data_IF_686394960747
#
_entry.id   IF_686394960747
#
_cell.length_a   1.000
_cell.length_b   1.000
_cell.length_c   1.000
_cell.angle_alpha   90.00
_cell.angle_beta   90.00
_cell.angle_gamma   90.00
#
_symmetry.space_group_name_H-M   'P 1'
#
loop_
_entity.id
_entity.type
_entity.pdbx_description
1 polymer ?
#
# COMPACT_ATOMS: atom_id res chain seq x y z
N UNK A 1 -8.23 7.18 -1.14
CA UNK A 1 -9.11 8.33 -1.74
C UNK A 1 -8.24 9.19 -2.03
N UNK A 2 -7.14 9.86 -1.58
CA UNK A 2 -6.43 10.63 -1.77
C UNK A 2 -5.76 10.77 -3.05
N UNK A 3 -5.49 9.47 -3.97
CA UNK A 3 -4.98 9.15 -5.02
C UNK A 3 -5.94 9.22 -6.25
N UNK A 4 -7.35 8.58 -5.92
CA UNK A 4 -8.20 8.97 -6.89
C UNK A 4 -8.22 10.44 -6.85
N UNK A 5 -8.70 11.60 -5.88
CA UNK A 5 -8.67 12.58 -6.64
C UNK A 5 -7.56 13.25 -6.38
N UNK A 6 -6.45 13.19 -5.87
CA UNK A 6 -5.20 13.79 -7.54
C UNK A 6 -5.66 13.40 -8.47
N UNK A 7 -5.42 12.03 -8.76
CA UNK A 7 -5.48 12.08 -10.06
C UNK A 7 -6.62 12.44 -11.15
N UNK A 8 -8.23 12.61 -10.39
CA UNK A 8 -8.79 13.39 -11.35
C UNK A 8 -8.91 14.84 -11.33
N UNK A 9 -8.28 15.59 -10.13
CA UNK A 9 -7.38 16.98 -10.11
C UNK A 9 -6.93 17.18 -11.42
N UNK A 10 -5.46 16.03 -11.26
CA UNK A 10 -4.07 16.71 -12.03
C UNK A 10 -5.32 16.65 -13.35
N UNK A 11 -6.17 15.91 -13.81
CA UNK A 11 -6.88 15.71 -15.14
C UNK A 11 -7.58 17.02 -15.21
N UNK A 12 -8.25 17.39 -14.37
CA UNK A 12 -8.93 18.97 -14.37
C UNK A 12 -7.99 20.13 -14.88
N UNK A 13 -6.71 19.93 -14.09
CA UNK A 13 -5.75 20.99 -14.60
C UNK A 13 -4.75 20.57 -15.54
N UNK A 14 -4.87 19.40 -16.03
CA UNK A 14 -4.47 19.02 -18.05
C UNK A 14 -5.25 19.41 -18.80
N UNK A 15 -6.42 19.37 -18.33
CA UNK A 15 -7.51 19.90 -19.46
C UNK A 15 -7.58 21.43 -19.63
N UNK A 16 -7.40 22.01 -18.31
CA UNK A 16 -7.31 23.99 -18.79
C UNK A 16 -5.78 24.22 -18.77
N UNK A 17 -5.17 24.03 -18.67
CA UNK A 17 -3.58 24.13 -19.18
C UNK A 17 -3.60 25.11 -20.56
N UNK A 18 -4.37 24.13 -21.50
CA UNK A 18 -4.18 24.54 -23.06
C UNK A 18 -4.63 26.00 -23.27
N UNK A 19 -5.76 26.62 -22.22
CA UNK A 19 -6.28 27.88 -22.30
C UNK A 19 -5.60 28.54 -21.35
N UNK A 20 -4.73 28.65 -20.80
CA UNK A 20 -3.98 29.69 -19.80
C UNK A 20 -2.51 29.83 -20.60
N UNK A 21 -1.99 28.95 -21.27
CA UNK A 21 -1.01 28.95 -21.66
C UNK A 21 -0.41 30.42 -22.42
N UNK A 22 0.36 30.79 -22.01
CA UNK A 22 0.87 32.12 -22.43
C UNK A 22 -0.14 33.42 -22.32
N UNK A 23 -1.24 33.24 -20.87
CA UNK A 23 -1.91 34.14 -20.81
C UNK A 23 -1.57 34.82 -19.28
N UNK A 24 -2.05 35.80 -18.95
CA UNK A 24 -1.82 36.95 -18.00
C UNK A 24 -2.88 35.99 -17.05
N UNK A 25 -2.46 35.42 -15.63
CA UNK A 25 -3.63 35.00 -14.76
C UNK A 25 -4.98 35.96 -14.14
N UNK A 26 -4.76 37.37 -14.19
CA UNK A 26 -5.56 38.10 -13.99
C UNK A 26 -6.01 38.79 -15.34
N UNK A 27 -5.67 39.09 -16.43
CA UNK A 27 -6.81 38.55 -17.49
C UNK A 27 -8.19 38.20 -17.66
N UNK A 28 -8.89 38.82 -18.38
CA UNK A 28 -10.59 38.19 -18.46
C UNK A 28 -10.72 36.77 -18.50
N UNK A 29 -9.67 35.97 -19.39
CA UNK A 29 -9.78 34.91 -19.72
C UNK A 29 -9.37 33.51 -18.35
N UNK A 30 -8.46 34.36 -17.91
CA UNK A 30 -7.86 34.00 -17.11
C UNK A 30 -8.55 33.60 -15.24
N UNK A 31 -9.03 34.62 -15.62
CA UNK A 31 -10.43 34.76 -14.01
C UNK A 31 -11.25 33.62 -14.46
N UNK A 32 -11.77 33.56 -15.80
CA UNK A 32 -12.69 32.77 -16.22
C UNK A 32 -12.41 31.55 -16.28
N UNK A 33 -11.32 31.18 -16.73
CA UNK A 33 -10.34 29.03 -16.26
C UNK A 33 -10.71 29.10 -15.20
N UNK A 34 -10.19 30.40 -14.07
CA UNK A 34 -10.01 30.08 -12.24
C UNK A 34 -11.64 29.52 -11.88
N UNK A 35 -12.38 30.59 -12.42
CA UNK A 35 -13.74 30.13 -11.98
C UNK A 35 -14.00 28.70 -12.60
N UNK A 36 -14.13 28.16 -13.62
CA UNK A 36 -14.57 26.84 -14.29
C UNK A 36 -13.50 25.90 -13.43
N UNK A 37 -11.98 26.21 -13.11
CA UNK A 37 -11.52 25.39 -12.41
C UNK A 37 -12.34 25.34 -11.02
N UNK A 38 -12.63 26.09 -10.43
CA UNK A 38 -13.12 26.04 -8.88
C UNK A 38 -14.43 25.37 -8.75
N UNK A 39 -15.23 25.46 -9.74
CA UNK A 39 -16.34 24.90 -10.31
C UNK A 39 -16.38 23.56 -10.29
N UNK A 40 -15.20 22.92 -11.45
CA UNK A 40 -14.88 21.49 -11.66
C UNK A 40 -14.34 20.57 -10.06
N UNK A 41 -13.51 21.74 -9.49
CA UNK A 41 -13.21 21.23 -8.51
C UNK A 41 -14.60 20.32 -7.03
N UNK A 42 -15.26 21.85 -7.07
CA UNK A 42 -16.10 21.53 -5.96
C UNK A 42 -17.23 20.72 -6.84
N UNK A 43 -17.58 20.62 -7.96
CA UNK A 43 -18.45 19.04 -8.71
C UNK A 43 -17.69 17.99 -8.39
N UNK A 44 -16.20 17.71 -8.53
CA UNK A 44 -15.78 16.51 -8.20
C UNK A 44 -15.66 16.13 -6.78
N UNK A 45 -15.69 17.20 -6.14
CA UNK A 45 -15.94 16.62 -4.41
C UNK A 45 -16.81 16.46 -4.15
N UNK A 46 -18.15 16.55 -4.53
CA UNK A 46 -19.30 16.38 -4.18
C UNK A 46 -19.64 14.87 -4.69
N UNK A 47 -19.39 14.75 -5.71
CA UNK A 47 -19.02 13.30 -6.72
C UNK A 47 -18.86 12.07 -5.91
N UNK A 48 -17.70 12.58 -5.37
CA UNK A 48 -16.87 11.74 -4.71
C UNK A 48 -17.38 11.68 -2.90
N UNK A 49 -17.74 12.09 -2.45
CA UNK A 49 -18.75 12.36 -1.64
C UNK A 49 -20.16 11.47 -1.63
N UNK A 50 -20.65 11.43 -3.08
CA UNK A 50 -21.76 10.26 -3.83
C UNK A 50 -21.46 8.92 -3.55
N UNK A 51 -20.10 9.10 -4.48
CA UNK A 51 -19.55 7.43 -4.57
C UNK A 51 -19.28 6.99 -3.68
N UNK A 52 -18.92 7.70 -2.40
CA UNK A 52 -18.41 6.97 -0.86
C UNK A 52 -20.05 6.72 0.23
N UNK A 53 -21.30 7.42 -0.04
CA UNK A 53 -21.91 7.34 0.31
C UNK A 53 -22.85 5.71 -0.42
N UNK A 54 -22.53 5.38 -1.59
CA UNK A 54 -23.40 4.34 -2.56
C UNK A 54 -22.07 2.98 -2.33
N UNK A 55 -20.97 3.04 -1.40
CA UNK A 55 -20.14 2.32 -1.15
C UNK A 55 -18.97 1.75 -2.50
N UNK A 56 -19.33 2.60 -3.67
CA UNK A 56 -18.35 2.31 -4.81
C UNK A 56 -16.94 2.72 -4.08
N UNK A 57 -16.72 3.97 -3.05
CA UNK A 57 -15.19 4.06 -2.53
C UNK A 57 -15.44 3.92 -1.36
N UNK A 58 -14.35 3.05 -1.19
CA UNK A 58 -13.75 2.77 0.54
C UNK A 58 -12.64 2.15 0.37
N UNK A 59 -12.12 3.37 1.29
CA UNK A 59 -10.42 3.16 1.73
C UNK A 59 -9.82 2.12 2.43
N UNK A 60 -10.71 1.83 3.41
CA UNK A 60 -10.76 0.85 4.88
C UNK A 60 -11.12 -0.73 4.29
N UNK A 61 -11.77 -0.77 3.32
CA UNK A 61 -12.27 -2.35 2.70
C UNK A 61 -11.51 -2.56 1.90
N UNK A 62 -10.53 -1.38 0.60
CA UNK A 62 -9.74 -1.23 0.03
C UNK A 62 -8.24 -1.96 1.01
N UNK A 63 -7.83 -1.20 1.41
CA UNK A 63 -6.76 -1.11 2.62
C UNK A 63 -6.87 -2.92 3.25
N UNK A 64 -7.82 -3.18 3.62
CA UNK A 64 -7.86 -4.62 4.23
C UNK A 64 -7.69 -5.81 3.20
N UNK A 65 -8.01 -5.69 1.83
CA UNK A 65 -7.96 -6.24 1.11
C UNK A 65 -6.46 -6.52 0.44
N UNK A 66 -6.08 -5.62 0.13
CA UNK A 66 -4.75 -5.31 0.05
C UNK A 66 -3.26 -5.68 1.17
N UNK A 67 -3.93 -5.78 2.46
CA UNK A 67 -3.42 -6.68 3.65
C UNK A 67 -3.00 -8.07 3.51
N UNK A 68 -4.12 -8.23 3.35
CA UNK A 68 -4.43 -9.93 3.22
C UNK A 68 -4.00 -10.68 1.98
N UNK A 69 -4.21 -9.88 1.07
CA UNK A 69 -3.43 -10.36 -0.53
C UNK A 69 -1.17 -9.69 -0.50
N UNK A 70 -1.27 -9.02 0.56
CA UNK A 70 0.39 -8.52 0.46
C UNK A 70 1.00 -9.97 1.85
N UNK A 71 -0.24 -10.04 2.77
CA UNK A 71 0.59 -11.15 3.72
C UNK A 71 0.14 -12.22 3.25
N UNK A 72 -0.47 -12.71 2.41
CA UNK A 72 -0.18 -14.31 1.53
C UNK A 72 0.85 -14.20 0.47
N UNK A 73 1.47 -13.48 0.00
CA UNK A 73 2.71 -13.24 -0.56
C UNK A 73 4.01 -12.86 0.25
N UNK A 74 3.60 -13.10 1.65
CA UNK A 74 5.00 -13.09 2.55
C UNK A 74 5.67 -11.77 2.37
N UNK A 75 4.82 -10.65 2.65
CA UNK A 75 5.17 -9.07 3.40
C UNK A 75 4.93 -9.09 5.11
N UNK A 76 5.93 -8.81 5.74
CA UNK A 76 5.67 -8.34 7.04
C UNK A 76 4.71 -7.38 7.16
N UNK A 77 3.97 -7.29 8.65
CA UNK A 77 3.28 -6.46 8.85
C UNK A 77 4.09 -4.64 8.18
N UNK A 78 5.16 -4.46 8.90
CA UNK A 78 5.93 -3.20 8.66
C UNK A 78 5.91 -2.70 7.28
N UNK A 79 5.83 -3.58 6.28
CA UNK A 79 6.13 -3.48 4.72
C UNK A 79 4.35 -3.52 4.51
N UNK A 80 3.66 -4.18 4.88
CA UNK A 80 2.21 -4.11 4.30
C UNK A 80 2.00 -2.25 5.01
N UNK A 81 2.02 -1.63 5.65
CA UNK A 81 1.41 -0.94 6.37
C UNK A 81 2.45 0.21 5.25
N UNK A 82 3.79 0.58 5.16
CA UNK A 82 4.69 1.09 4.25
C UNK A 82 3.80 1.56 3.10
N UNK A 83 3.55 0.19 2.21
CA UNK A 83 2.48 0.07 0.75
C UNK A 83 1.36 0.76 1.23
N UNK A 84 0.64 0.82 1.79
CA UNK A 84 -0.63 1.38 2.24
C UNK A 84 -0.52 3.13 2.16
N UNK A 85 0.83 3.40 2.64
CA UNK A 85 1.15 5.04 2.75
C UNK A 85 1.35 5.47 1.44
N UNK A 86 2.12 4.53 1.06
CA UNK A 86 2.84 4.38 -0.91
C UNK A 86 1.74 4.54 -1.42
N UNK A 87 0.07 3.86 -1.03
CA UNK A 87 -0.63 4.24 -2.13
C UNK A 87 -1.78 5.22 -1.19
N UNK A 88 -1.59 6.31 -0.61
CA UNK A 88 -2.34 7.24 -0.08
C UNK A 88 -3.03 7.25 0.68
N UNK A 89 -3.42 5.99 1.29
CA UNK A 89 -4.35 5.87 2.52
C UNK A 89 -3.63 6.20 3.59
N UNK A 90 -4.36 7.05 4.33
CA UNK A 90 -4.22 7.80 5.68
C UNK A 90 -3.21 7.19 6.57
N UNK A 91 -2.73 7.47 7.63
CA UNK A 91 -1.51 6.92 8.20
C UNK A 91 -2.42 6.19 9.79
N UNK A 92 -3.50 6.74 10.06
CA UNK A 92 -4.71 6.50 11.18
C UNK A 92 -4.89 5.23 10.52
N UNK A 93 -5.69 5.22 9.28
CA UNK A 93 -6.13 4.70 8.15
C UNK A 93 -5.15 2.99 7.98
N UNK A 94 -4.12 2.89 7.89
CA UNK A 94 -2.99 2.43 7.58
C UNK A 94 -2.84 1.53 9.27
N UNK A 95 -2.64 2.41 10.25
CA UNK A 95 -2.45 1.70 11.74
C UNK A 95 -3.76 0.80 11.90
N UNK A 96 -4.91 1.88 11.59
CA UNK A 96 -6.69 0.63 11.95
C UNK A 96 -6.45 -0.70 11.01
N UNK A 97 -6.62 -0.35 9.54
CA UNK A 97 -6.40 -1.94 9.42
C UNK A 97 -5.41 -2.47 9.41
N UNK A 98 -4.06 -2.36 9.84
CA UNK A 98 -3.18 -3.37 10.32
C UNK A 98 -3.31 -3.98 11.50
N UNK A 99 -4.29 -3.26 12.39
CA UNK A 99 -4.23 -3.78 14.04
C UNK A 99 -5.21 -4.60 13.90
N UNK A 100 -6.58 -3.98 12.74
CA UNK A 100 -7.91 -4.89 13.11
C UNK A 100 -7.50 -6.16 12.06
N UNK A 101 -6.13 -6.40 11.53
CA UNK A 101 -6.15 -7.19 10.19
C UNK A 101 -4.80 -8.67 11.42
N UNK A 102 -3.84 -7.90 12.90
CA UNK A 102 -3.31 -8.34 13.23
C UNK A 102 -4.41 -9.00 14.76
N UNK A 103 -5.21 -8.16 15.10
CA UNK A 103 -6.22 -8.80 16.08
C UNK A 103 -7.14 -10.49 15.68
N UNK A 104 -7.45 -9.95 14.10
CA UNK A 104 -7.87 -11.34 13.56
C UNK A 104 -7.13 -12.70 12.98
N UNK A 105 -5.76 -12.25 13.24
CA UNK A 105 -4.59 -13.44 13.76
C UNK A 105 -4.17 -13.55 15.02
N UNK A 106 -3.67 -14.96 15.70
CA UNK A 106 -3.38 -15.38 16.63
C UNK A 106 -1.94 -13.94 17.25
N UNK A 107 -1.80 -12.92 17.05
CA UNK A 107 -0.98 -12.11 17.73
C UNK A 107 0.73 -12.18 17.02
N UNK A 108 1.56 -12.24 17.40
CA UNK A 108 3.12 -12.07 17.03
C UNK A 108 3.35 -13.63 15.96
N UNK A 109 2.06 -14.26 15.59
CA UNK A 109 2.57 -14.78 14.76
C UNK A 109 2.12 -14.62 13.18
N UNK A 110 1.38 -13.35 13.32
CA UNK A 110 0.98 -12.86 11.67
C UNK A 110 2.60 -13.11 10.85
N UNK A 111 3.33 -12.60 11.51
CA UNK A 111 4.72 -12.25 11.11
C UNK A 111 5.46 -13.25 10.65
N UNK A 112 5.83 -14.42 11.49
CA UNK A 112 6.04 -15.70 11.40
C UNK A 112 5.16 -16.50 10.23
N UNK A 113 3.93 -16.26 10.37
CA UNK A 113 3.11 -16.76 9.39
C UNK A 113 3.81 -16.31 7.80
N UNK A 114 3.60 -14.99 7.39
CA UNK A 114 4.15 -14.53 6.23
C UNK A 114 5.19 -14.96 5.73
N UNK A 115 6.65 -14.77 6.90
CA UNK A 115 7.74 -15.34 6.44
C UNK A 115 8.16 -16.61 6.29
N UNK A 116 7.26 -17.51 7.44
CA UNK A 116 6.96 -19.19 6.58
C UNK A 116 6.43 -19.40 5.36
N UNK A 117 5.38 -18.53 4.83
CA UNK A 117 4.68 -18.73 3.77
C UNK A 117 5.84 -18.36 2.55
N UNK A 118 6.54 -16.78 3.18
CA UNK A 118 7.58 -17.07 2.19
C UNK A 118 9.08 -17.52 1.77
N UNK A 119 9.16 -18.10 2.64
CA UNK A 119 10.36 -18.96 3.01
C UNK A 119 9.98 -20.61 2.00
N UNK A 120 8.65 -20.71 2.18
CA UNK A 120 8.22 -22.27 1.65
C UNK A 120 8.23 -21.98 0.02
N UNK A 121 8.00 -20.63 -0.16
CA UNK A 121 7.26 -20.50 -1.80
C UNK A 121 9.10 -20.47 -2.65
N UNK A 122 10.13 -19.95 -1.59
CA UNK A 122 11.09 -19.53 -2.64
C UNK A 122 12.46 -20.67 -1.82
N UNK A 123 12.08 -21.47 -1.25
CA UNK A 123 12.65 -22.77 -0.90
C UNK A 123 13.68 -22.49 0.08
N UNK A 124 13.50 -21.49 0.98
CA UNK A 124 14.49 -20.93 1.53
C UNK A 124 14.82 -22.26 3.11
N UNK A 125 15.96 -22.09 3.71
CA UNK A 125 16.14 -22.50 5.31
C UNK A 125 15.58 -24.06 4.48
N UNK A 126 14.63 -25.03 5.60
CA UNK A 126 14.49 -26.02 6.16
C UNK A 126 13.24 -26.64 4.52
N UNK A 127 13.00 -25.34 4.18
CA UNK A 127 12.35 -25.83 2.85
C UNK A 127 13.09 -25.94 1.47
N UNK A 128 14.20 -26.21 2.11
CA UNK A 128 15.47 -25.77 0.72
C UNK A 128 15.28 -27.83 0.54
N UNK A 129 15.62 -28.07 -1.02
CA UNK A 129 15.92 -29.81 -1.79
C UNK A 129 16.94 -30.05 -1.00
N UNK A 130 18.35 -29.42 -0.36
CA UNK A 130 19.63 -29.86 -0.30
C UNK A 130 19.94 -29.79 1.31
N UNK A 131 19.56 -30.29 1.89
CA UNK A 131 19.63 -30.13 3.41
C UNK A 131 21.18 -29.98 4.04
N UNK A 132 22.12 -30.20 3.28
CA UNK A 132 24.06 -30.35 3.75
C UNK A 132 24.25 -28.61 2.94
N UNK A 133 23.66 -28.01 2.62
CA UNK A 133 23.64 -26.99 1.63
C UNK A 133 23.02 -26.00 2.43
N UNK A 134 22.21 -25.98 3.82
CA UNK A 134 21.42 -24.72 4.54
C UNK A 134 22.50 -24.44 5.08
N UNK A 135 23.34 -24.51 6.01
CA UNK A 135 24.07 -23.42 6.57
C UNK A 135 25.08 -22.81 5.56
N UNK A 136 25.79 -23.12 4.16
CA UNK A 136 25.96 -22.32 3.15
C UNK A 136 24.76 -21.35 3.01
N UNK A 137 24.06 -21.50 2.92
CA UNK A 137 22.57 -20.28 2.60
C UNK A 137 21.92 -19.75 3.37
N UNK A 138 22.28 -20.34 4.67
CA UNK A 138 21.85 -19.52 5.74
C UNK A 138 21.41 -17.99 5.40
N UNK A 139 22.81 -17.30 5.87
CA UNK A 139 23.17 -15.72 5.44
C UNK A 139 22.26 -15.58 4.03
N UNK A 140 22.01 -15.88 3.44
CA UNK A 140 21.45 -15.08 2.26
C UNK A 140 19.89 -15.77 2.30
N UNK A 141 19.34 -16.91 2.53
CA UNK A 141 17.74 -16.92 3.20
C UNK A 141 17.73 -15.89 4.52
N UNK A 142 18.45 -15.52 5.64
CA UNK A 142 18.09 -14.29 6.12
C UNK A 142 17.91 -13.05 5.66
N UNK A 143 19.19 -12.48 4.82
CA UNK A 143 18.84 -11.84 3.62
C UNK A 143 17.66 -11.49 3.30
N UNK A 144 17.15 -12.78 2.36
CA UNK A 144 16.08 -12.48 1.77
C UNK A 144 14.90 -11.97 2.56
N UNK A 145 14.60 -12.97 3.79
CA UNK A 145 13.47 -12.56 4.26
C UNK A 145 13.64 -11.03 5.27
N UNK A 146 15.14 -10.72 5.58
CA UNK A 146 15.00 -9.11 5.95
C UNK A 146 14.71 -7.97 4.97
N UNK A 147 15.15 -7.94 3.93
CA UNK A 147 14.17 -7.25 2.61
C UNK A 147 12.96 -7.60 1.99
N UNK A 148 12.25 -8.33 2.94
CA UNK A 148 10.81 -8.57 3.09
C UNK A 148 10.09 -7.70 4.20
N UNK A 149 11.18 -7.39 4.88
CA UNK A 149 10.89 -6.57 6.11
C UNK A 149 10.83 -6.88 7.41
N UNK A 150 11.27 -8.67 7.38
CA UNK A 150 11.16 -8.96 8.97
C UNK A 150 12.03 -9.02 9.73
N UNK A 151 12.29 -8.93 11.13
CA UNK A 151 12.84 -8.90 12.09
C UNK A 151 14.01 -9.93 12.23
N UNK A 152 15.24 -9.98 12.70
CA UNK A 152 16.13 -11.27 12.59
C UNK A 152 15.16 -12.29 13.41
N UNK A 153 14.76 -11.90 14.66
CA UNK A 153 13.72 -12.97 15.29
C UNK A 153 13.02 -13.75 14.58
N UNK A 154 12.16 -12.96 14.07
CA UNK A 154 11.47 -13.97 12.82
C UNK A 154 11.86 -14.70 12.01
N UNK A 155 12.82 -14.00 11.38
CA UNK A 155 13.86 -14.49 10.57
C UNK A 155 14.30 -15.94 10.71
N UNK A 156 15.19 -15.28 11.92
CA UNK A 156 16.36 -16.70 12.55
C UNK A 156 15.04 -18.02 13.01
N UNK A 157 13.78 -17.60 13.28
CA UNK A 157 13.38 -18.59 13.57
C UNK A 157 12.67 -19.34 12.42
N UNK A 158 12.23 -19.26 11.61
CA UNK A 158 12.03 -19.59 10.36
C UNK A 158 13.33 -20.27 9.32
N UNK A 159 14.30 -19.87 9.51
CA UNK A 159 15.17 -20.53 8.35
C UNK A 159 16.16 -21.70 9.85
N UNK A 160 16.24 -21.06 10.76
CA UNK A 160 16.76 -22.54 11.37
C UNK A 160 15.93 -23.34 12.29
N UNK A 161 15.01 -23.76 11.59
CA UNK A 161 13.60 -25.02 12.18
C UNK A 161 14.22 -26.02 11.17
N UNK A 162 14.45 -27.20 12.83
CA UNK A 162 14.77 -28.21 11.75
C UNK A 162 14.39 -28.93 10.66
#
# INVERSE_FOLDING_TARGET
>A
MRRVQQVMRRRIERRLRGRCEGRDPVDEVGLEVAAERQQLLAELDLLLVSLQQHGHLDDQRQAGLWVDAWHRKGHSVRVIRQRLLERGIAAELADLVVAEFQDRGEGDSVDLAAADNYARRRRLGPYRRDPERRAEFRRRDLAALARRGFSYGVASSVIDRP
#
